data_IF_289295966365
#
_entry.id   IF_289295966365
#
_cell.length_a   1.000
_cell.length_b   1.000
_cell.length_c   1.000
_cell.angle_alpha   90.00
_cell.angle_beta   90.00
_cell.angle_gamma   90.00
#
_symmetry.space_group_name_H-M   'P 1'
#
loop_
_entity.id
_entity.type
_entity.pdbx_description
1 polymer ?
#
# COMPACT_ATOMS: atom_id res chain seq x y z
N UNK A 1 -23.98 7.13 6.55
CA UNK A 1 -23.31 5.94 6.01
C UNK A 1 -21.85 6.17 6.87
N UNK A 2 -21.60 5.58 8.30
CA UNK A 2 -20.45 6.27 9.29
C UNK A 2 -19.54 6.06 8.26
N UNK A 3 -18.91 6.90 8.97
CA UNK A 3 -17.14 7.10 8.16
C UNK A 3 -16.66 6.07 8.81
N UNK A 4 -15.73 5.04 8.54
CA UNK A 4 -14.97 4.12 8.89
C UNK A 4 -13.29 5.05 8.76
N UNK A 5 -12.71 5.73 9.83
CA UNK A 5 -11.31 6.39 10.10
C UNK A 5 -10.33 5.38 9.89
N UNK A 6 -9.50 5.46 8.93
CA UNK A 6 -8.07 4.97 8.22
C UNK A 6 -7.32 4.96 8.84
N UNK A 7 -6.23 4.42 9.34
CA UNK A 7 -5.11 5.31 9.84
C UNK A 7 -4.16 4.21 9.16
N UNK A 8 -3.12 5.19 8.30
CA UNK A 8 -1.87 4.49 7.70
C UNK A 8 -0.79 4.80 8.37
N UNK A 9 0.42 3.35 8.59
CA UNK A 9 1.55 3.87 8.57
C UNK A 9 2.28 3.22 7.67
N UNK A 10 3.66 3.87 7.16
CA UNK A 10 3.96 3.48 6.13
C UNK A 10 5.95 3.01 6.60
N UNK A 11 6.47 2.19 6.23
CA UNK A 11 7.54 1.94 6.68
C UNK A 11 8.58 2.30 5.37
N UNK A 12 9.83 3.65 5.96
CA UNK A 12 10.27 4.37 4.66
C UNK A 12 10.58 3.21 3.83
N UNK A 13 10.95 1.70 3.64
CA UNK A 13 11.16 1.38 3.04
C UNK A 13 10.10 1.11 2.03
N UNK A 14 8.92 0.20 2.44
CA UNK A 14 7.55 0.72 1.18
C UNK A 14 7.43 1.30 0.08
N UNK A 15 7.87 2.87 0.87
CA UNK A 15 7.19 3.87 0.22
C UNK A 15 8.65 4.44 -0.18
N UNK A 16 9.66 4.23 0.25
CA UNK A 16 10.88 4.21 -1.10
C UNK A 16 10.69 3.21 -2.26
N UNK A 17 10.44 2.18 -2.33
CA UNK A 17 10.25 1.16 -3.59
C UNK A 17 9.34 1.49 -4.53
N UNK A 18 8.46 1.68 -3.77
CA UNK A 18 6.80 2.52 -4.84
C UNK A 18 7.72 3.25 -5.33
N UNK A 19 8.13 4.37 -4.99
CA UNK A 19 9.29 5.41 -5.77
C UNK A 19 9.85 5.45 -6.35
N UNK A 20 10.90 4.69 -6.26
CA UNK A 20 11.77 3.80 -7.09
C UNK A 20 11.58 3.52 -8.25
N UNK A 21 10.52 2.57 -8.30
CA UNK A 21 9.75 1.75 -9.41
C UNK A 21 9.41 2.87 -10.32
N UNK A 22 8.35 3.89 -9.84
CA UNK A 22 8.25 5.19 -11.02
C UNK A 22 8.99 5.81 -11.62
N UNK A 23 9.98 6.24 -10.53
CA UNK A 23 11.32 6.73 -11.27
C UNK A 23 12.07 6.07 -12.08
N UNK A 24 12.28 4.19 -12.27
CA UNK A 24 12.80 3.84 -13.26
C UNK A 24 11.79 4.02 -14.38
N UNK A 25 10.35 4.26 -14.39
CA UNK A 25 9.62 4.24 -15.25
C UNK A 25 8.48 5.16 -15.76
N UNK A 26 9.28 6.57 -15.77
CA UNK A 26 8.82 7.70 -15.41
C UNK A 26 7.98 8.24 -16.64
N UNK A 27 7.41 7.85 -17.88
CA UNK A 27 6.59 7.88 -18.67
C UNK A 27 5.60 6.79 -19.17
N UNK A 28 5.54 6.08 -18.07
CA UNK A 28 4.53 4.89 -18.35
C UNK A 28 3.81 4.65 -16.86
N UNK A 29 2.90 3.64 -17.08
CA UNK A 29 1.67 3.55 -16.00
C UNK A 29 2.51 2.73 -15.20
N UNK A 30 2.36 2.52 -13.97
CA UNK A 30 3.56 1.96 -12.91
C UNK A 30 2.19 1.53 -12.22
N UNK A 31 2.44 -0.22 -11.75
CA UNK A 31 1.80 -0.80 -10.45
C UNK A 31 2.45 -1.44 -9.86
N UNK A 32 1.53 -1.35 -8.57
CA UNK A 32 2.68 -2.42 -7.65
C UNK A 32 1.66 -3.32 -6.31
N UNK A 33 2.03 -3.53 -5.74
CA UNK A 33 1.06 -4.47 -4.61
C UNK A 33 1.76 -4.24 -3.16
N UNK A 34 1.23 -3.86 -2.13
CA UNK A 34 1.28 -2.82 -0.60
C UNK A 34 1.20 -4.25 0.37
N UNK A 35 2.18 -4.98 0.78
CA UNK A 35 1.98 -5.90 1.94
C UNK A 35 2.31 -5.20 3.47
N UNK A 36 2.02 -6.10 4.26
CA UNK A 36 1.72 -5.92 5.36
C UNK A 36 1.23 -6.15 6.28
N UNK A 37 1.04 -5.80 7.64
CA UNK A 37 -0.10 -5.79 9.07
C UNK A 37 -1.36 -4.93 8.99
N UNK A 38 -2.62 -5.79 9.13
CA UNK A 38 -3.83 -5.01 9.76
C UNK A 38 -4.33 -5.23 10.74
N UNK A 39 -4.29 -4.15 11.63
CA UNK A 39 -5.19 -4.16 12.86
C UNK A 39 -6.59 -3.33 12.96
N UNK A 40 -7.68 -4.53 12.96
CA UNK A 40 -8.74 -4.08 13.40
C UNK A 40 -9.50 -4.11 14.73
N UNK A 41 -9.96 -2.93 15.52
CA UNK A 41 -10.38 -3.20 17.26
C UNK A 41 -11.48 -4.21 17.23
N UNK A 42 -12.01 -4.77 16.25
CA UNK A 42 -12.40 -5.90 16.51
C UNK A 42 -12.01 -7.30 16.90
N UNK A 43 -10.79 -7.26 16.21
CA UNK A 43 -10.21 -8.66 17.03
C UNK A 43 -9.82 -8.99 18.34
N UNK A 44 -9.93 -7.82 19.13
CA UNK A 44 -9.56 -7.88 20.57
C UNK A 44 -10.47 -8.89 21.44
N UNK A 45 -12.13 -9.13 20.95
CA UNK A 45 -13.10 -10.03 21.25
C UNK A 45 -12.96 -11.21 21.46
N UNK A 46 -11.86 -11.63 20.49
CA UNK A 46 -12.13 -13.43 20.19
C UNK A 46 -11.23 -13.90 21.84
N UNK A 47 -10.50 -13.67 22.38
CA UNK A 47 -9.75 -14.39 23.42
C UNK A 47 -9.65 -14.15 24.68
N UNK A 48 -11.18 -13.72 24.67
CA UNK A 48 -11.48 -14.15 26.34
C UNK A 48 -13.38 -14.71 26.50
N UNK A 49 -13.52 -16.04 26.28
CA UNK A 49 -14.66 -16.38 27.17
C UNK A 49 -13.97 -17.70 27.34
N UNK A 50 -13.60 -18.41 28.10
CA UNK A 50 -13.73 -19.67 28.63
C UNK A 50 -14.22 -19.18 30.43
N UNK A 51 -15.50 -18.85 30.31
CA UNK A 51 -16.27 -18.86 31.72
C UNK A 51 -17.63 -18.82 31.40
N UNK A 52 -18.52 -20.06 32.51
CA UNK A 52 -19.52 -20.54 31.95
C UNK A 52 -21.28 -19.83 32.05
N UNK A 53 -22.03 -19.84 31.39
CA UNK A 53 -23.25 -19.38 31.33
C UNK A 53 -24.10 -19.23 32.33
N UNK A 54 -24.42 -18.03 32.92
CA UNK A 54 -25.77 -17.74 33.69
C UNK A 54 -26.01 -16.18 34.02
N UNK A 55 -26.94 -15.79 33.81
CA UNK A 55 -27.49 -14.68 34.07
C UNK A 55 -28.69 -13.50 32.85
N UNK A 56 -29.71 -13.80 32.62
CA UNK A 56 -30.24 -12.57 31.78
C UNK A 56 -30.55 -11.19 32.32
N UNK A 57 -29.43 -10.31 32.02
CA UNK A 57 -30.00 -8.78 32.22
C UNK A 57 -29.84 -8.45 30.88
N UNK A 58 -30.92 -7.33 30.90
CA UNK A 58 -31.13 -6.13 29.95
C UNK A 58 -29.71 -5.12 30.19
N UNK A 59 -29.65 -4.88 29.31
CA UNK A 59 -29.28 -3.21 28.07
C UNK A 59 -28.91 -3.31 26.96
N UNK A 60 -29.73 -2.67 26.53
CA UNK A 60 -29.64 -1.49 25.12
C UNK A 60 -28.28 -0.86 25.14
N UNK A 61 -27.71 -0.85 24.62
CA UNK A 61 -26.80 0.39 23.99
C UNK A 61 -26.13 -0.21 22.55
N UNK A 62 -26.99 0.77 21.59
CA UNK A 62 -26.59 0.78 20.36
C UNK A 62 -24.98 1.12 20.13
N UNK A 63 -23.97 0.29 20.37
CA UNK A 63 -22.36 0.50 20.55
C UNK A 63 -22.68 1.46 18.87
N UNK A 64 -22.66 2.29 18.16
CA UNK A 64 -22.29 2.96 17.59
C UNK A 64 -20.65 3.13 17.20
N UNK A 65 -20.13 2.25 17.42
CA UNK A 65 -18.79 1.56 17.18
C UNK A 65 -18.37 2.75 15.87
N UNK A 66 -17.23 3.50 15.93
CA UNK A 66 -16.55 3.70 14.22
C UNK A 66 -15.50 2.97 14.15
N UNK A 67 -15.82 2.06 13.40
CA UNK A 67 -14.59 0.69 13.64
C UNK A 67 -13.42 1.15 13.00
N UNK A 68 -12.45 1.51 13.69
CA UNK A 68 -10.95 2.07 13.25
C UNK A 68 -10.01 1.10 12.38
N UNK A 69 -9.94 0.78 10.94
CA UNK A 69 -8.85 0.34 10.65
C UNK A 69 -7.85 0.92 10.76
N UNK A 70 -6.31 0.48 11.01
CA UNK A 70 -4.98 0.61 10.80
C UNK A 70 -4.34 -0.27 10.04
N UNK A 71 -3.69 0.21 9.13
CA UNK A 71 -3.10 -0.53 8.18
C UNK A 71 -1.40 0.05 8.21
N UNK A 72 -0.46 -1.43 8.41
CA UNK A 72 1.08 -0.84 8.65
C UNK A 72 1.70 -1.63 7.35
N UNK A 73 1.99 -0.79 6.33
CA UNK A 73 2.63 -1.23 5.25
C UNK A 73 4.01 -0.80 5.56
N UNK A 74 4.49 -2.56 5.47
CA UNK A 74 6.35 -3.39 5.33
C UNK A 74 6.86 -2.58 4.31
N UNK A 75 6.12 -3.67 3.36
CA UNK A 75 6.71 -3.18 2.09
C UNK A 75 5.98 -3.09 0.74
N UNK A 76 6.73 -2.73 -0.04
CA UNK A 76 5.85 -2.86 -1.96
C UNK A 76 6.47 -3.23 -2.79
N UNK A 77 5.91 -4.28 -3.31
CA UNK A 77 5.88 -5.39 -4.55
C UNK A 77 5.81 -4.23 -5.74
N UNK A 78 6.79 -4.35 -6.84
CA UNK A 78 6.98 -3.80 -7.75
C UNK A 78 6.42 -5.06 -8.76
N UNK A 79 5.44 -4.70 -10.04
CA UNK A 79 4.34 -5.69 -10.70
C UNK A 79 4.89 -4.94 -12.43
N UNK A 80 4.05 -4.50 -12.61
CA UNK A 80 3.65 -3.65 -13.85
C UNK A 80 4.40 -2.24 -14.63
N UNK A 81 5.15 -2.23 -15.80
CA UNK A 81 5.27 -1.09 -16.22
C UNK A 81 4.49 -0.97 -17.47
N UNK A 82 4.63 -2.16 -18.02
CA UNK A 82 4.02 -2.06 -19.36
C UNK A 82 2.67 -2.76 -19.95
N UNK A 83 2.22 -3.99 -18.80
CA UNK A 83 1.46 -4.71 -19.22
C UNK A 83 -0.01 -3.91 -18.77
N UNK A 84 -1.28 -3.89 -19.39
CA UNK A 84 -2.33 -2.93 -18.78
C UNK A 84 -2.78 -3.13 -17.71
N UNK A 85 -3.08 -2.56 -17.02
CA UNK A 85 -3.61 -2.17 -15.50
C UNK A 85 -4.86 -2.92 -15.53
N UNK A 86 -5.56 -3.51 -16.14
CA UNK A 86 -7.35 -4.53 -16.36
C UNK A 86 -7.02 -5.37 -15.73
N UNK A 87 -8.58 -5.73 -15.13
CA UNK A 87 -8.85 -6.71 -14.84
C UNK A 87 -9.81 -7.56 -16.16
N UNK A 88 -9.86 -8.75 -16.50
CA UNK A 88 -8.52 -9.75 -15.65
C UNK A 88 -7.60 -9.90 -16.68
N UNK A 89 -6.35 -9.20 -16.64
CA UNK A 89 -5.12 -9.65 -16.97
C UNK A 89 -4.64 -10.59 -15.83
N UNK A 90 -4.38 -12.13 -17.13
CA UNK A 90 -3.57 -13.42 -16.18
C UNK A 90 -2.83 -13.30 -15.73
N UNK A 91 -1.58 -12.25 -15.99
CA UNK A 91 -0.33 -11.99 -14.55
C UNK A 91 -1.19 -11.09 -13.63
N UNK A 92 -1.95 -10.39 -13.42
CA UNK A 92 -2.42 -10.45 -12.27
C UNK A 92 -2.39 -11.05 -11.43
N UNK A 93 -3.37 -12.22 -11.79
CA UNK A 93 -3.70 -13.27 -11.19
C UNK A 93 -2.42 -13.94 -10.69
N UNK A 94 -1.18 -13.75 -10.98
CA UNK A 94 0.03 -14.60 -11.15
C UNK A 94 0.69 -14.14 -10.00
N UNK A 95 0.90 -12.56 -10.38
CA UNK A 95 0.96 -11.54 -9.39
C UNK A 95 0.31 -11.78 -7.93
N UNK A 96 -0.65 -11.49 -7.95
CA UNK A 96 -1.51 -11.68 -6.47
C UNK A 96 -1.64 -13.02 -5.86
N UNK A 97 -1.59 -14.27 -6.76
CA UNK A 97 -0.91 -15.45 -6.10
C UNK A 97 0.68 -15.26 -5.38
N UNK A 98 1.44 -15.09 -5.83
CA UNK A 98 2.84 -14.81 -5.58
C UNK A 98 2.98 -14.35 -4.56
N UNK A 99 2.17 -12.58 -4.08
CA UNK A 99 2.56 -11.73 -3.59
C UNK A 99 1.57 -12.36 -2.27
N UNK A 100 0.66 -12.78 -2.62
CA UNK A 100 -0.18 -13.30 -1.23
C UNK A 100 0.45 -14.35 -0.72
N UNK A 101 1.19 -15.52 -1.22
CA UNK A 101 1.90 -16.53 -0.86
C UNK A 101 3.46 -15.91 0.20
N UNK A 102 4.00 -15.13 -0.46
CA UNK A 102 4.98 -14.54 -0.41
C UNK A 102 4.68 -13.62 1.38
N UNK A 103 3.82 -12.91 1.34
CA UNK A 103 3.26 -12.43 2.77
C UNK A 103 2.91 -13.32 3.70
N UNK A 104 2.09 -14.32 3.16
CA UNK A 104 1.65 -15.30 4.30
C UNK A 104 3.54 -15.69 4.85
N UNK A 105 4.07 -16.14 4.15
CA UNK A 105 5.15 -16.71 4.72
C UNK A 105 5.83 -15.76 5.64
N UNK A 106 5.67 -14.27 5.50
CA UNK A 106 6.54 -13.92 6.23
C UNK A 106 5.78 -13.49 7.84
N UNK A 107 4.46 -13.98 7.95
CA UNK A 107 3.30 -13.42 8.78
C UNK A 107 2.66 -12.12 8.62
N UNK A 108 2.53 -11.60 7.36
CA UNK A 108 2.55 -10.72 6.70
C UNK A 108 0.98 -10.87 5.49
N UNK A 109 0.13 -10.15 5.06
CA UNK A 109 -1.00 -9.93 4.51
C UNK A 109 -1.02 -9.05 3.21
N UNK A 110 -1.46 -9.54 1.99
CA UNK A 110 -1.91 -8.54 1.33
C UNK A 110 -2.93 -6.97 1.67
N UNK A 111 -2.35 -5.85 1.57
CA UNK A 111 -3.25 -4.73 1.83
C UNK A 111 -3.73 -4.01 0.80
N UNK A 112 -3.22 -4.18 0.12
CA UNK A 112 -3.19 -2.69 -1.06
C UNK A 112 -2.75 -2.80 -2.68
N UNK A 113 -2.56 -2.15 -3.21
CA UNK A 113 -2.08 -1.60 -4.68
C UNK A 113 -1.79 -0.01 -4.52
N UNK A 114 -0.60 -0.56 -5.41
CA UNK A 114 0.09 1.10 -5.38
C UNK A 114 -0.39 1.61 -6.73
N UNK A 115 -0.41 2.90 -7.49
CA UNK A 115 -0.86 2.70 -8.80
C UNK A 115 0.25 4.59 -8.93
N UNK A 116 0.09 4.43 -10.14
CA UNK A 116 0.88 6.24 -10.82
C UNK A 116 0.40 6.04 -12.39
N UNK A 117 -0.40 6.47 -12.65
CA UNK A 117 -0.72 6.89 -14.05
C UNK A 117 0.46 7.43 -14.91
N UNK A 118 0.54 7.36 -16.25
CA UNK A 118 1.23 7.59 -17.70
C UNK A 118 1.24 8.76 -17.53
N UNK A 119 0.14 10.09 -17.23
CA UNK A 119 -0.27 11.39 -17.46
C UNK A 119 0.88 12.07 -16.58
N UNK A 120 1.52 13.51 -16.47
CA UNK A 120 2.09 13.84 -15.50
C UNK A 120 0.52 14.43 -14.45
N UNK A 121 -0.10 15.07 -15.26
CA UNK A 121 -1.35 15.78 -14.91
C UNK A 121 -2.73 15.11 -14.60
N UNK A 122 -2.31 14.22 -15.28
CA UNK A 122 -4.11 12.89 -14.65
C UNK A 122 -3.63 12.56 -13.29
N UNK A 123 -4.56 12.95 -12.06
CA UNK A 123 -4.72 12.56 -10.75
C UNK A 123 -5.92 11.69 -10.56
N UNK A 124 -6.54 10.94 -11.84
CA UNK A 124 -7.94 10.53 -11.89
C UNK A 124 -7.46 9.08 -11.55
N UNK A 125 -8.74 8.08 -10.82
CA UNK A 125 -8.56 6.58 -11.20
C UNK A 125 -9.44 6.38 -12.56
N UNK A 126 -8.99 5.93 -13.52
CA UNK A 126 -10.01 5.64 -15.00
C UNK A 126 -11.22 3.97 -14.31
N UNK A 127 -12.08 4.05 -15.26
CA UNK A 127 -13.07 3.34 -15.09
C UNK A 127 -12.49 1.81 -15.25
N UNK A 128 -11.10 1.55 -16.01
CA UNK A 128 -10.79 0.39 -15.89
C UNK A 128 -9.79 0.20 -14.80
N UNK A 129 -8.92 1.17 -14.61
CA UNK A 129 -8.39 0.65 -13.06
C UNK A 129 -9.39 0.60 -12.47
N UNK A 130 -10.23 1.18 -12.07
CA UNK A 130 -11.37 0.83 -11.30
C UNK A 130 -12.14 -0.39 -11.03
N UNK A 131 -12.45 -1.10 -12.03
CA UNK A 131 -12.53 -2.32 -12.41
C UNK A 131 -11.83 -3.36 -11.28
N UNK A 132 -10.77 -2.59 -11.64
CA UNK A 132 -8.99 -3.87 -11.65
C UNK A 132 -9.19 -3.86 -10.14
N UNK A 133 -9.13 -2.90 -9.51
CA UNK A 133 -9.40 -2.25 -8.05
C UNK A 133 -10.48 -3.10 -7.22
N UNK A 134 -11.41 -3.33 -8.00
CA UNK A 134 -13.32 -3.52 -7.67
C UNK A 134 -12.78 -5.75 -7.82
N UNK A 135 -11.99 -5.79 -8.65
CA UNK A 135 -11.76 -7.10 -8.55
C UNK A 135 -11.00 -7.94 -7.50
N UNK A 136 -9.43 -7.08 -7.22
CA UNK A 136 -9.04 -7.27 -6.41
C UNK A 136 -9.26 -6.82 -5.06
N UNK A 137 -10.35 -6.08 -5.18
CA UNK A 137 -11.00 -6.19 -3.70
C UNK A 137 -12.07 -6.99 -3.35
N UNK A 138 -12.78 -7.53 -3.96
CA UNK A 138 -13.37 -9.03 -4.26
C UNK A 138 -12.59 -10.53 -3.47
N UNK A 139 -11.65 -10.42 -3.97
CA UNK A 139 -10.56 -11.43 -3.44
C UNK A 139 -10.77 -11.37 -1.53
N UNK A 140 -10.39 -10.08 -1.28
CA UNK A 140 -9.93 -9.94 0.33
C UNK A 140 -11.75 -9.96 0.75
N UNK A 141 -11.50 -10.58 2.21
CA UNK A 141 -12.71 -10.74 3.17
C UNK A 141 -13.63 -9.77 3.19
N UNK A 142 -14.77 -9.37 3.13
CA UNK A 142 -15.62 -8.31 3.01
C UNK A 142 -15.63 -7.66 4.06
N UNK A 143 -14.82 -7.92 5.42
CA UNK A 143 -14.83 -6.75 6.44
C UNK A 143 -13.33 -5.49 6.24
N UNK A 144 -12.76 -5.22 5.12
CA UNK A 144 -11.27 -5.33 4.54
C UNK A 144 -11.71 -4.65 3.44
N UNK A 145 -10.90 -3.39 3.77
CA UNK A 145 -10.70 -2.45 2.55
C UNK A 145 -9.49 -2.49 1.84
N UNK A 146 -9.41 -2.28 0.27
CA UNK A 146 -8.23 -2.45 -0.38
C UNK A 146 -7.87 -0.98 0.05
N UNK A 147 -6.56 -1.20 0.48
CA UNK A 147 -5.62 0.20 0.55
C UNK A 147 -5.17 0.87 -1.25
N UNK A 148 -5.17 1.98 -1.35
CA UNK A 148 -4.97 2.06 -2.60
C UNK A 148 -3.66 3.53 -2.41
N UNK A 149 -2.85 3.47 -3.09
CA UNK A 149 -1.15 4.38 -2.91
C UNK A 149 -1.82 4.81 -4.34
N UNK A 150 -2.11 6.02 -4.44
CA UNK A 150 -1.91 6.88 -5.75
C UNK A 150 -0.47 7.68 -5.51
N UNK A 151 0.07 7.85 -7.03
CA UNK A 151 1.41 7.93 -6.53
C UNK A 151 0.89 9.46 -7.64
N UNK A 152 1.05 10.61 -7.46
CA UNK A 152 1.15 11.88 -8.09
C UNK A 152 2.37 12.07 -8.97
N UNK A 153 2.56 12.12 -10.06
CA UNK A 153 3.67 12.17 -11.35
C UNK A 153 4.07 13.35 -10.85
N UNK A 154 3.49 14.66 -10.45
CA UNK A 154 3.76 16.03 -10.70
C UNK A 154 4.51 16.04 -9.61
N UNK A 155 4.51 15.40 -8.28
CA UNK A 155 5.73 15.54 -7.04
C UNK A 155 7.00 14.71 -7.44
N UNK A 156 6.81 13.85 -8.49
CA UNK A 156 8.06 13.04 -8.83
C UNK A 156 9.00 13.84 -9.42
N UNK A 157 9.63 14.95 -8.33
CA UNK A 157 10.78 15.81 -9.10
C UNK A 157 11.94 14.68 -8.36
N UNK A 158 13.18 15.57 -9.34
CA UNK A 158 14.80 14.87 -8.79
C UNK A 158 15.60 16.36 -8.66
N UNK A 159 16.00 16.82 -7.67
CA UNK A 159 16.19 15.67 -6.40
C UNK A 159 13.82 15.97 -5.95
N UNK A 160 13.86 14.90 -5.16
CA UNK A 160 12.58 15.07 -4.37
C UNK A 160 12.29 15.80 -3.04
N UNK A 161 11.08 16.94 -3.69
CA UNK A 161 10.69 17.76 -3.20
C UNK A 161 9.53 17.64 -1.84
N UNK A 162 9.18 17.13 -1.63
CA UNK A 162 8.04 16.35 -1.07
C UNK A 162 7.25 15.66 -1.34
N UNK A 163 6.07 14.79 -0.48
CA UNK A 163 5.43 13.75 -0.47
C UNK A 163 4.78 13.46 -1.71
N UNK A 164 5.04 12.35 -2.73
CA UNK A 164 4.29 12.14 -3.55
C UNK A 164 3.10 11.25 -4.06
N UNK A 165 2.75 10.42 -2.86
CA UNK A 165 1.92 9.31 -2.57
C UNK A 165 0.58 9.75 -1.42
N UNK A 166 -0.72 9.86 -2.38
CA UNK A 166 -1.90 10.02 -1.27
C UNK A 166 -2.05 8.56 -1.21
N UNK A 167 -2.98 8.05 -0.09
CA UNK A 167 -3.15 7.26 0.42
C UNK A 167 -5.03 7.01 0.57
N UNK A 168 -5.69 6.16 -0.02
CA UNK A 168 -6.98 6.28 -0.35
C UNK A 168 -7.72 4.17 0.15
N UNK A 169 -8.30 4.25 0.24
CA UNK A 169 -9.65 2.71 0.07
C UNK A 169 -9.91 3.07 -1.42
N UNK A 170 -10.38 2.13 -1.88
CA UNK A 170 -10.77 1.42 -2.81
C UNK A 170 -12.23 1.87 -3.02
N UNK A 171 -13.43 1.93 -1.83
CA UNK A 171 -14.39 2.35 -2.08
C UNK A 171 -14.37 4.19 -1.96
N UNK A 172 -13.38 4.78 -1.85
CA UNK A 172 -12.60 6.40 -2.04
C UNK A 172 -12.62 6.44 -3.00
N UNK A 173 -12.29 5.39 -4.26
CA UNK A 173 -11.92 5.68 -5.89
C UNK A 173 -13.04 6.22 -6.37
N UNK A 174 -12.65 7.49 -6.90
CA UNK A 174 -13.90 7.19 -8.47
C UNK A 174 -13.55 7.93 -9.52
N UNK A 175 -14.01 7.41 -10.59
CA UNK A 175 -13.51 7.72 -11.97
C UNK A 175 -13.92 9.42 -11.94
N UNK A 176 -14.65 10.23 -11.51
CA UNK A 176 -15.35 11.67 -12.09
C UNK A 176 -14.50 12.32 -10.79
N UNK A 177 -13.35 12.08 -10.11
CA UNK A 177 -12.92 12.58 -9.00
C UNK A 177 -11.53 12.69 -9.16
N UNK A 178 -10.58 13.72 -9.08
CA UNK A 178 -8.96 13.92 -9.28
C UNK A 178 -8.82 13.65 -7.58
N UNK A 179 -7.94 12.74 -7.24
CA UNK A 179 -7.30 12.09 -6.00
C UNK A 179 -6.26 13.49 -5.88
N UNK A 180 -6.66 14.23 -4.36
CA UNK A 180 -5.94 15.32 -4.16
C UNK A 180 -4.27 15.39 -3.83
N UNK A 181 -3.41 16.34 -4.02
CA UNK A 181 -2.29 15.52 -3.92
C UNK A 181 -2.02 15.75 -2.44
N UNK A 182 -0.97 14.97 -2.04
CA UNK A 182 -0.38 14.72 -0.88
C UNK A 182 -0.14 16.30 -0.15
N UNK A 183 -0.14 17.11 -0.33
CA UNK A 183 -0.07 18.48 0.45
C UNK A 183 -1.35 19.01 0.86
N UNK A 184 -2.56 18.85 -0.22
CA UNK A 184 -3.76 19.14 0.14
C UNK A 184 -4.73 17.94 0.57
N UNK A 185 -4.42 16.63 0.68
CA UNK A 185 -4.71 15.31 1.15
C UNK A 185 -5.14 15.81 2.84
N UNK A 186 -6.70 15.08 3.06
CA UNK A 186 -6.92 15.57 3.97
C UNK A 186 -6.39 14.41 5.27
N UNK A 187 -6.70 14.37 6.71
CA UNK A 187 -6.29 14.17 7.49
C UNK A 187 -6.52 12.52 7.87
N UNK A 188 -7.68 12.14 6.81
CA UNK A 188 -8.11 10.16 7.04
C UNK A 188 -7.13 10.02 5.53
N UNK A 189 -6.41 11.07 4.48
CA UNK A 189 -6.06 10.55 3.50
C UNK A 189 -4.27 10.92 3.35
N UNK A 190 -3.61 11.02 4.56
CA UNK A 190 -2.40 11.45 4.93
C UNK A 190 -1.81 9.90 5.68
N UNK A 191 -0.98 9.86 5.06
CA UNK A 191 -0.06 8.59 5.70
C UNK A 191 0.70 8.98 6.80
N UNK A 192 1.14 8.17 8.10
CA UNK A 192 2.22 8.59 8.38
C UNK A 192 3.55 7.65 8.18
N UNK A 193 4.63 7.74 9.14
CA UNK A 193 6.30 6.80 8.58
C UNK A 193 6.54 6.35 10.00
N UNK A 194 6.92 4.61 10.14
CA UNK A 194 6.88 4.25 11.20
C UNK A 194 7.59 3.14 11.23
N UNK A 195 7.42 1.98 12.39
CA UNK A 195 8.01 0.76 12.35
C UNK A 195 6.84 0.20 13.00
N UNK A 196 7.04 -1.24 12.35
CA UNK A 196 6.11 -2.29 13.69
C UNK A 196 6.96 -2.62 15.32
N UNK A 197 6.22 -2.21 16.11
CA UNK A 197 6.69 -2.79 17.15
C UNK A 197 5.80 -3.94 17.76
N UNK A 198 6.69 -5.04 17.26
CA UNK A 198 6.57 -6.16 18.15
C UNK A 198 6.31 -6.55 19.22
N UNK A 199 6.68 -5.53 20.37
CA UNK A 199 6.06 -5.93 21.74
C UNK A 199 4.93 -5.37 21.72
N UNK A 200 4.44 -4.30 20.86
CA UNK A 200 2.84 -3.49 21.69
C UNK A 200 1.98 -4.07 20.73
N UNK A 201 2.51 -4.99 18.97
CA UNK A 201 1.49 -5.58 18.08
C UNK A 201 1.10 -4.57 17.31
N UNK A 202 1.56 -3.00 17.17
CA UNK A 202 0.82 -2.03 16.58
C UNK A 202 1.93 -1.00 16.27
N UNK A 203 1.98 -0.73 14.93
CA UNK A 203 2.10 0.58 14.21
C UNK A 203 2.81 1.76 15.07
N UNK A 204 4.30 1.80 15.17
CA UNK A 204 4.59 3.85 15.72
C UNK A 204 5.41 4.05 14.37
N UNK A 205 4.31 5.65 14.48
CA UNK A 205 5.00 6.39 13.48
C UNK A 205 5.84 7.27 14.07
N UNK A 206 7.27 6.77 13.77
CA UNK A 206 8.13 7.02 14.85
C UNK A 206 9.18 7.70 13.33
N UNK A 207 8.88 7.66 12.25
CA UNK A 207 10.40 8.73 11.28
C UNK A 207 9.06 9.94 10.85
N UNK A 208 10.08 10.64 10.71
CA UNK A 208 9.16 11.90 10.02
C UNK A 208 9.41 12.26 8.66
N UNK A 209 8.52 12.33 8.07
CA UNK A 209 8.42 12.50 6.47
C UNK A 209 9.60 13.33 5.80
N UNK A 210 10.28 14.06 6.74
CA UNK A 210 11.51 14.72 6.15
C UNK A 210 12.45 13.43 5.92
N UNK A 211 12.88 12.76 6.62
CA UNK A 211 13.79 11.08 6.85
C UNK A 211 13.44 10.52 6.05
N UNK A 212 12.08 10.34 5.62
CA UNK A 212 11.82 9.27 4.73
C UNK A 212 12.22 9.65 3.06
N UNK A 213 11.91 11.27 2.91
CA UNK A 213 11.87 11.51 1.78
C UNK A 213 13.99 12.13 1.26
N UNK A 214 14.82 11.89 3.02
CA UNK A 214 16.15 11.78 2.62
C UNK A 214 16.47 10.48 1.97
N UNK A 215 16.13 9.28 2.90
CA UNK A 215 15.68 8.45 2.06
C UNK A 215 15.76 7.57 0.61
N UNK A 216 14.39 8.27 0.31
CA UNK A 216 14.52 8.10 -1.22
C UNK A 216 15.47 9.00 -1.84
N UNK A 217 15.93 10.62 -1.62
CA UNK A 217 16.99 10.84 -2.54
C UNK A 217 18.28 10.16 -2.05
N UNK A 218 18.63 9.24 -1.07
CA UNK A 218 19.92 8.77 -1.12
C UNK A 218 19.62 7.38 -1.79
N UNK A 219 18.31 7.15 -2.01
CA UNK A 219 18.39 5.65 -2.99
C UNK A 219 18.51 6.36 -4.34
N UNK A 220 17.83 7.22 -4.91
CA UNK A 220 17.88 7.89 -6.14
C UNK A 220 19.56 8.19 -6.38
N UNK A 221 20.61 8.63 -5.63
CA UNK A 221 21.91 9.26 -5.83
C UNK A 221 22.70 7.64 -6.62
N UNK A 222 22.39 6.53 -5.18
CA UNK A 222 22.69 5.14 -5.32
C UNK A 222 22.24 4.68 -7.22
N UNK A 223 21.89 5.38 -7.59
CA UNK A 223 20.87 4.83 -8.50
C UNK A 223 20.35 4.02 -8.47
N UNK A 224 19.50 2.67 -7.14
CA UNK A 224 18.35 1.64 -6.82
C UNK A 224 17.75 1.66 -8.15
N UNK A 225 17.00 2.99 -8.33
CA UNK A 225 15.81 3.02 -9.11
C UNK A 225 16.21 2.09 -10.62
N UNK A 226 17.28 2.25 -10.99
CA UNK A 226 17.58 0.95 -11.84
C UNK A 226 18.05 -0.25 -11.49
N UNK A 227 18.15 -0.92 -10.44
CA UNK A 227 18.28 -2.33 -9.92
C UNK A 227 17.17 -2.70 -9.10
N UNK A 228 15.98 -1.94 -9.03
CA UNK A 228 14.97 -2.61 -8.52
C UNK A 228 14.40 -3.45 -9.62
N UNK A 229 13.80 -4.44 -9.37
CA UNK A 229 12.77 -5.35 -10.37
C UNK A 229 11.31 -5.52 -10.09
N UNK A 230 10.86 -5.29 -11.35
CA UNK A 230 9.59 -5.92 -11.08
C UNK A 230 9.13 -7.53 -11.87
N UNK A 231 7.66 -7.52 -11.72
CA UNK A 231 7.10 -8.39 -12.19
C UNK A 231 7.79 -8.98 -13.49
N UNK A 232 7.76 -7.67 -14.40
CA UNK A 232 7.69 -7.68 -15.74
C UNK A 232 9.21 -8.58 -15.46
N UNK A 233 10.00 -7.41 -15.05
CA UNK A 233 11.82 -8.16 -15.33
C UNK A 233 11.59 -9.33 -15.16
N UNK A 234 11.09 -10.44 -14.49
CA UNK A 234 11.10 -11.56 -14.01
C UNK A 234 10.77 -12.18 -14.87
N UNK A 235 9.57 -12.22 -15.85
CA UNK A 235 8.87 -12.60 -16.64
C UNK A 235 10.22 -12.80 -18.11
N UNK A 236 10.52 -11.74 -18.33
CA UNK A 236 11.67 -11.98 -19.09
C UNK A 236 12.76 -12.63 -18.35
N UNK A 237 13.67 -12.86 -17.36
CA UNK A 237 14.44 -13.71 -16.99
C UNK A 237 13.62 -14.23 -15.28
N UNK A 238 13.82 -15.48 -15.25
CA UNK A 238 12.98 -15.96 -14.18
C UNK A 238 14.13 -15.81 -12.86
N UNK A 239 15.27 -15.42 -12.94
CA UNK A 239 17.05 -15.83 -11.99
C UNK A 239 16.38 -14.47 -11.50
N UNK A 240 15.72 -13.10 -11.93
CA UNK A 240 15.50 -12.01 -11.19
C UNK A 240 14.85 -12.49 -10.02
N UNK A 241 14.98 -11.85 -8.98
CA UNK A 241 13.80 -11.98 -7.90
C UNK A 241 13.31 -10.51 -7.90
N UNK A 242 12.36 -10.39 -7.98
CA UNK A 242 11.21 -9.23 -7.74
C UNK A 242 10.25 -8.95 -6.10
N UNK A 243 9.92 -10.62 -5.55
CA UNK A 243 9.09 -10.64 -4.05
C UNK A 243 10.39 -9.70 -2.62
N UNK A 244 11.56 -10.42 -2.84
CA UNK A 244 12.21 -9.97 -1.59
C UNK A 244 13.42 -8.90 -1.93
N UNK A 245 13.19 -7.85 -1.83
CA UNK A 245 14.20 -6.61 -2.72
C UNK A 245 14.68 -5.96 -1.61
N UNK A 246 15.21 -6.19 -0.40
CA UNK A 246 16.05 -4.83 0.67
C UNK A 246 16.54 -3.89 0.03
N UNK A 247 15.93 -2.47 0.58
CA UNK A 247 16.41 -1.58 -0.02
C UNK A 247 18.30 -1.09 0.25
N UNK A 248 18.42 -1.79 1.42
CA UNK A 248 20.06 -1.59 1.82
C UNK A 248 20.44 -2.56 0.43
N UNK A 249 19.94 -3.38 -0.25
CA UNK A 249 20.84 -3.96 -0.71
C UNK A 249 20.64 -3.47 -2.38
N UNK A 250 19.61 -2.50 -2.59
CA UNK A 250 19.76 -2.22 -3.69
C UNK A 250 20.59 -1.28 -3.76
N UNK A 251 21.03 -0.24 -2.36
CA UNK A 251 21.84 0.92 -2.17
C UNK A 251 23.49 0.48 -2.54
N UNK A 252 23.60 -0.59 -2.00
CA UNK A 252 25.09 -1.29 -2.22
C UNK A 252 25.31 -1.62 -3.34
N UNK A 253 26.18 -0.98 -4.07
CA UNK A 253 27.05 -1.79 -5.25
C UNK A 253 27.58 -2.97 -5.18
N UNK A 254 27.58 -3.79 -5.89
CA UNK A 254 28.57 -5.02 -6.17
C UNK A 254 29.41 -4.37 -6.99
#
# INVERSE_FOLDING_TARGET
MSALSTSVVASPEAYTKALLHCYKYPAQPVMGMLVGKRLSDDAGAAAQSSGSPNSPHTSCGAASGTSSSTYYVSDAVPLFHTLPMTAPHPMLEVAYAHVQYAAKTTGQSLLGVYIANERLTDNGVSPLTKKMLDAVQARLPTSTRLLVWFVSNECLTSPPTGLAITSLTADRCSCNKAISLPSHASADERMTFGRWNSDTLAPEATVSAESVMESVSNALDAFAHYRIADLEDHLEDPSITYLEQPLMALMTRK
#
